data_IF_243625566994
#
_entry.id   IF_243625566994
#
_cell.length_a   1.000
_cell.length_b   1.000
_cell.length_c   1.000
_cell.angle_alpha   90.00
_cell.angle_beta   90.00
_cell.angle_gamma   90.00
#
_symmetry.space_group_name_H-M   'P 1'
#
loop_
_entity.id
_entity.type
_entity.pdbx_description
1 polymer ?
#
# COMPACT_ATOMS: atom_id res chain seq x y z
N UNK A 1 -10.79 -13.04 1.87
CA UNK A 1 -11.54 -13.39 0.70
C UNK A 1 -11.36 -13.53 -0.37
N UNK A 2 -11.41 -14.74 -1.53
CA UNK A 2 -10.59 -15.06 -2.45
C UNK A 2 -11.24 -14.24 -3.81
N UNK A 3 -10.43 -13.20 -4.55
CA UNK A 3 -11.27 -12.18 -5.60
C UNK A 3 -10.73 -13.05 -7.51
N UNK A 4 -11.53 -13.93 -7.76
CA UNK A 4 -10.99 -14.99 -9.07
C UNK A 4 -11.39 -13.91 -10.27
N UNK A 5 -12.40 -12.94 -9.63
CA UNK A 5 -12.83 -12.31 -10.87
C UNK A 5 -12.03 -10.91 -11.43
N UNK A 6 -11.20 -10.78 -10.43
CA UNK A 6 -10.31 -9.43 -10.66
C UNK A 6 -9.53 -10.06 -11.90
N UNK A 7 -9.14 -9.32 -13.06
CA UNK A 7 -8.17 -9.61 -14.03
C UNK A 7 -6.61 -9.41 -13.94
N UNK A 8 -5.95 -10.62 -13.51
CA UNK A 8 -4.67 -10.60 -13.48
C UNK A 8 -3.97 -9.01 -14.16
N UNK A 9 -4.45 -8.84 -15.28
CA UNK A 9 -3.78 -7.31 -15.58
C UNK A 9 -4.28 -6.17 -15.39
N UNK A 10 -4.79 -5.97 -13.54
CA UNK A 10 -5.04 -5.41 -12.60
C UNK A 10 -4.57 -5.44 -11.61
N UNK A 11 -3.91 -6.45 -11.61
CA UNK A 11 -3.41 -7.11 -10.03
C UNK A 11 -1.64 -6.85 -9.82
N UNK A 12 -0.63 -5.92 -9.35
CA UNK A 12 0.62 -6.02 -9.35
C UNK A 12 1.19 -7.04 -8.00
N UNK A 13 2.19 -7.85 -8.12
CA UNK A 13 2.25 -8.20 -6.83
C UNK A 13 3.74 -7.02 -6.48
N UNK A 14 3.59 -6.95 -5.33
CA UNK A 14 4.57 -6.17 -4.40
C UNK A 14 5.25 -6.76 -3.62
N UNK A 15 6.19 -7.54 -3.55
CA UNK A 15 6.81 -8.53 -2.85
C UNK A 15 7.15 -7.84 -1.41
N UNK A 16 7.30 -8.01 0.16
CA UNK A 16 7.26 -7.19 1.41
C UNK A 16 9.51 -7.39 0.91
N UNK A 17 10.02 -6.59 1.73
CA UNK A 17 11.38 -6.40 2.21
C UNK A 17 12.04 -7.43 3.01
N UNK A 18 12.78 -7.55 3.77
CA UNK A 18 13.57 -7.96 4.53
C UNK A 18 14.38 -6.94 5.92
N UNK A 19 14.09 -6.41 6.92
CA UNK A 19 14.80 -5.67 7.58
C UNK A 19 16.42 -5.86 7.76
N UNK A 20 16.48 -4.46 7.59
CA UNK A 20 18.57 -4.61 7.29
C UNK A 20 19.20 -5.05 8.87
N UNK A 21 18.30 -5.07 10.22
CA UNK A 21 18.70 -6.31 10.97
C UNK A 21 19.47 -7.67 10.77
N UNK A 22 18.16 -8.21 10.14
CA UNK A 22 18.69 -9.71 9.60
C UNK A 22 19.89 -10.05 8.65
N UNK A 23 20.83 -10.29 8.90
CA UNK A 23 22.00 -10.82 8.38
C UNK A 23 22.92 -12.26 9.62
N UNK A 24 23.60 -12.88 8.91
CA UNK A 24 24.37 -13.87 9.50
C UNK A 24 25.05 -13.93 10.80
N UNK A 25 25.08 -14.04 11.79
CA UNK A 25 25.83 -13.85 12.93
C UNK A 25 26.90 -14.41 13.19
N UNK A 26 27.42 -14.11 14.01
CA UNK A 26 28.92 -14.96 13.84
C UNK A 26 28.80 -15.93 15.05
N UNK A 27 29.49 -16.93 14.98
CA UNK A 27 30.00 -18.31 16.05
C UNK A 27 30.09 -17.16 17.51
N UNK A 28 30.50 -16.43 17.98
CA UNK A 28 30.82 -16.15 19.06
C UNK A 28 29.59 -15.43 20.11
N UNK A 29 28.88 -14.73 18.61
CA UNK A 29 27.15 -14.17 18.54
C UNK A 29 26.35 -15.07 19.74
N UNK A 30 26.42 -16.38 18.85
CA UNK A 30 25.42 -17.39 19.05
C UNK A 30 25.85 -18.07 19.99
N UNK A 31 27.25 -18.69 20.73
CA UNK A 31 27.30 -19.11 21.94
C UNK A 31 27.07 -18.19 23.01
N UNK A 32 27.28 -16.92 22.67
CA UNK A 32 26.90 -15.93 23.96
C UNK A 32 25.20 -15.82 23.88
N UNK A 33 24.46 -16.15 22.32
CA UNK A 33 22.90 -16.08 22.60
C UNK A 33 22.56 -17.40 23.40
N UNK A 34 22.87 -18.55 23.06
CA UNK A 34 22.77 -19.75 23.95
C UNK A 34 23.63 -19.75 25.07
N UNK A 35 24.21 -19.26 26.03
CA UNK A 35 24.74 -19.13 27.11
C UNK A 35 23.64 -18.14 28.21
N UNK A 36 23.10 -16.83 27.40
CA UNK A 36 22.37 -16.12 27.60
C UNK A 36 20.76 -16.98 28.25
N UNK A 37 20.24 -17.60 27.13
CA UNK A 37 19.07 -18.11 27.56
C UNK A 37 19.39 -19.56 27.67
N UNK A 38 20.51 -19.95 28.36
CA UNK A 38 20.55 -21.65 28.51
C UNK A 38 20.01 -21.94 27.40
N UNK A 39 20.74 -22.41 25.94
CA UNK A 39 20.00 -23.03 25.11
C UNK A 39 20.72 -24.22 25.11
N UNK A 40 21.30 -25.26 25.93
CA UNK A 40 22.07 -26.65 25.85
C UNK A 40 21.81 -27.73 24.66
N UNK A 41 20.97 -27.43 23.75
CA UNK A 41 20.85 -28.84 22.87
C UNK A 41 20.56 -27.72 21.44
N UNK A 42 21.02 -28.70 20.33
CA UNK A 42 20.81 -27.98 19.17
C UNK A 42 19.22 -27.53 18.46
N UNK A 43 18.61 -26.40 18.19
CA UNK A 43 17.31 -26.69 18.16
C UNK A 43 16.60 -26.25 16.70
N UNK A 44 15.33 -26.40 16.77
CA UNK A 44 14.62 -26.24 15.82
C UNK A 44 13.81 -24.85 16.27
N UNK A 45 13.74 -23.48 15.53
CA UNK A 45 12.75 -22.38 15.50
C UNK A 45 11.17 -22.44 15.11
N UNK A 46 10.58 -22.04 15.88
CA UNK A 46 9.33 -21.48 15.82
C UNK A 46 9.11 -19.95 15.72
N UNK A 47 9.06 -19.23 14.70
CA UNK A 47 8.83 -18.00 15.04
C UNK A 47 6.96 -17.15 14.55
N UNK A 48 6.30 -16.46 15.31
CA UNK A 48 5.70 -16.23 15.26
C UNK A 48 4.27 -16.80 16.35
N UNK A 49 2.93 -15.99 16.13
CA UNK A 49 2.07 -16.88 16.72
C UNK A 49 1.94 -18.49 16.38
N UNK A 50 1.65 -19.35 17.34
CA UNK A 50 1.91 -20.68 17.13
C UNK A 50 0.92 -21.44 16.85
N UNK A 51 -0.19 -20.94 17.01
CA UNK A 51 -1.53 -21.90 16.70
C UNK A 51 -2.40 -21.14 15.57
N UNK A 52 -2.68 -19.78 15.61
CA UNK A 52 -3.26 -19.13 14.61
C UNK A 52 -4.82 -19.38 15.09
N UNK A 53 -6.01 -18.08 14.59
CA UNK A 53 -7.21 -18.20 14.69
C UNK A 53 -7.57 -19.38 13.68
N UNK A 54 -8.36 -20.55 14.62
CA UNK A 54 -8.49 -21.58 14.19
C UNK A 54 -7.77 -22.60 13.53
N UNK A 55 -6.63 -22.66 13.84
CA UNK A 55 -4.92 -23.48 13.75
C UNK A 55 -4.55 -22.99 12.97
N UNK A 56 -4.48 -21.81 12.06
CA UNK A 56 -4.09 -21.69 10.57
C UNK A 56 -2.37 -22.08 10.64
N UNK A 57 -1.65 -21.53 11.72
CA UNK A 57 -0.15 -21.85 12.27
C UNK A 57 0.53 -22.93 12.07
N UNK A 58 -0.61 -23.73 13.01
CA UNK A 58 -0.20 -25.08 12.73
C UNK A 58 0.94 -25.85 13.18
N UNK A 59 1.33 -25.08 14.27
CA UNK A 59 3.11 -25.44 14.94
C UNK A 59 2.22 -26.80 15.54
N UNK A 60 1.25 -27.37 15.92
CA UNK A 60 0.55 -29.11 16.62
C UNK A 60 1.26 -29.83 15.47
N UNK A 61 1.54 -29.61 14.13
CA UNK A 61 2.20 -30.54 13.24
C UNK A 61 3.30 -31.07 13.54
N UNK A 62 4.33 -29.82 14.10
CA UNK A 62 5.70 -30.01 14.44
C UNK A 62 5.81 -30.78 15.41
N UNK A 63 5.08 -30.58 16.66
CA UNK A 63 4.71 -31.58 17.58
C UNK A 63 4.58 -32.94 17.78
N UNK A 64 3.36 -33.01 16.68
CA UNK A 64 2.86 -34.60 16.91
C UNK A 64 4.10 -34.88 15.55
N UNK A 65 5.23 -34.62 14.62
CA UNK A 65 6.37 -35.25 14.15
C UNK A 65 7.56 -35.52 15.11
N UNK A 66 7.54 -34.17 16.31
CA UNK A 66 8.77 -34.52 17.19
C UNK A 66 8.39 -35.84 18.31
N UNK A 67 6.77 -35.93 18.70
CA UNK A 67 7.11 -36.69 19.22
C UNK A 67 6.63 -38.25 18.91
N UNK A 68 6.69 -38.53 17.95
CA UNK A 68 6.89 -39.84 17.02
C UNK A 68 8.57 -39.66 16.28
N UNK A 69 9.57 -38.99 17.04
CA UNK A 69 11.16 -39.01 16.57
C UNK A 69 11.73 -39.96 17.75
N UNK A 70 12.38 -40.76 17.21
CA UNK A 70 13.35 -41.76 17.84
C UNK A 70 14.28 -41.20 19.02
N UNK A 71 14.92 -39.93 18.40
CA UNK A 71 16.08 -39.23 19.10
C UNK A 71 15.43 -37.79 19.29
N UNK A 72 14.57 -37.93 19.83
CA UNK A 72 13.68 -36.24 19.83
C UNK A 72 14.56 -35.73 21.35
N UNK A 73 14.61 -36.58 22.00
CA UNK A 73 15.75 -35.88 23.05
C UNK A 73 16.81 -34.81 22.62
N UNK A 74 17.80 -35.67 22.08
CA UNK A 74 18.84 -34.91 20.75
C UNK A 74 18.44 -33.43 20.48
N UNK A 75 17.55 -32.80 20.36
CA UNK A 75 16.96 -31.68 19.97
C UNK A 75 15.93 -30.53 20.80
N UNK A 76 16.16 -29.13 20.93
CA UNK A 76 14.90 -28.14 21.60
C UNK A 76 14.09 -27.61 20.76
N UNK A 77 13.37 -26.99 21.23
CA UNK A 77 12.41 -26.10 20.56
C UNK A 77 12.43 -25.00 20.96
N UNK A 78 13.10 -23.84 20.34
CA UNK A 78 12.63 -22.58 20.44
C UNK A 78 11.61 -21.88 20.05
N UNK A 79 10.50 -21.46 20.64
CA UNK A 79 9.62 -20.45 20.17
C UNK A 79 9.43 -19.06 20.36
N UNK A 80 9.60 -18.32 19.39
CA UNK A 80 9.42 -16.62 19.74
C UNK A 80 8.17 -16.17 19.19
N UNK A 81 7.79 -14.91 20.04
CA UNK A 81 6.42 -14.72 19.49
C UNK A 81 5.27 -15.56 20.27
N UNK A 82 3.68 -15.35 20.35
CA UNK A 82 2.77 -15.80 20.53
C UNK A 82 2.86 -15.47 22.08
N UNK A 83 1.77 -16.75 22.96
CA UNK A 83 1.72 -16.43 24.35
C UNK A 83 3.21 -16.74 25.40
N UNK A 84 3.46 -16.24 26.04
CA UNK A 84 4.29 -16.43 26.79
C UNK A 84 4.99 -18.24 27.49
N UNK A 85 3.62 -18.70 27.51
CA UNK A 85 3.77 -20.22 27.85
C UNK A 85 3.47 -21.02 26.15
N UNK A 86 4.25 -22.47 26.17
CA UNK A 86 3.55 -22.99 25.31
C UNK A 86 2.01 -23.40 25.87
N UNK A 87 0.97 -23.78 24.20
CA UNK A 87 0.23 -23.72 24.62
C UNK A 87 -0.26 -25.03 24.93
N UNK A 88 -0.93 -25.79 26.10
CA UNK A 88 -1.22 -26.78 26.54
C UNK A 88 -1.18 -28.29 25.41
N UNK A 89 -1.66 -27.73 24.53
CA UNK A 89 -1.89 -28.94 23.47
C UNK A 89 -0.61 -29.22 22.72
N UNK A 90 0.41 -28.48 22.59
CA UNK A 90 1.97 -28.76 22.47
C UNK A 90 2.64 -28.98 23.38
N UNK A 91 2.47 -28.81 24.58
CA UNK A 91 3.08 -28.96 25.82
C UNK A 91 2.67 -30.85 25.91
N UNK A 92 1.33 -31.08 25.82
CA UNK A 92 0.91 -32.58 26.08
C UNK A 92 2.38 -33.03 24.91
N UNK A 93 2.16 -32.76 23.68
CA UNK A 93 3.02 -33.61 22.75
C UNK A 93 5.31 -33.36 22.99
N UNK A 94 4.97 -32.41 23.67
CA UNK A 94 6.32 -31.90 24.36
C UNK A 94 7.36 -32.77 25.00
N UNK A 95 6.77 -34.01 25.69
CA UNK A 95 7.40 -34.87 26.37
C UNK A 95 8.23 -35.74 26.25
N UNK A 96 9.04 -35.08 26.88
CA UNK A 96 11.07 -35.19 26.35
C UNK A 96 11.76 -34.32 25.73
N UNK A 97 11.05 -33.28 25.28
CA UNK A 97 11.37 -31.98 24.20
C UNK A 97 11.61 -30.80 24.96
N UNK A 98 12.84 -30.75 25.16
CA UNK A 98 13.47 -29.46 25.45
C UNK A 98 13.21 -28.43 25.08
N UNK A 99 11.75 -27.27 25.25
CA UNK A 99 11.05 -26.23 24.76
C UNK A 99 11.12 -25.19 25.71
N UNK A 100 11.35 -24.05 24.84
CA UNK A 100 11.61 -22.61 25.55
C UNK A 100 10.75 -21.69 24.45
N UNK A 101 10.42 -20.96 25.38
CA UNK A 101 9.42 -19.82 24.82
C UNK A 101 10.38 -18.50 24.83
N UNK A 102 10.72 -17.76 23.75
CA UNK A 102 11.40 -16.67 24.26
C UNK A 102 10.94 -15.03 23.72
N UNK A 103 10.98 -13.80 24.23
CA UNK A 103 10.95 -12.82 24.05
C UNK A 103 11.75 -11.92 22.94
N UNK A 104 12.29 -12.81 22.20
CA UNK A 104 13.75 -11.79 21.75
C UNK A 104 13.38 -10.52 21.01
N UNK A 105 14.21 -9.58 20.42
CA UNK A 105 14.31 -8.59 19.71
C UNK A 105 14.70 -9.25 18.63
N UNK A 106 14.60 -7.48 17.38
CA UNK A 106 15.21 -8.44 16.33
C UNK A 106 16.71 -8.54 16.32
N UNK A 107 17.18 -8.20 16.83
CA UNK A 107 18.98 -8.90 16.83
C UNK A 107 19.15 -9.76 17.40
N UNK A 108 18.64 -10.06 18.44
CA UNK A 108 18.66 -11.55 19.39
C UNK A 108 17.75 -13.05 18.07
N UNK A 109 17.02 -12.65 17.74
CA UNK A 109 16.18 -12.98 16.75
C UNK A 109 16.89 -13.54 15.62
N UNK A 110 17.70 -12.54 14.89
CA UNK A 110 19.00 -12.64 14.04
C UNK A 110 19.86 -13.78 14.79
N UNK A 111 20.26 -13.86 15.65
CA UNK A 111 21.38 -14.74 16.12
C UNK A 111 20.50 -16.19 16.09
N UNK A 112 19.48 -16.15 16.68
CA UNK A 112 18.11 -17.26 16.89
C UNK A 112 18.13 -17.88 15.51
N UNK A 113 17.61 -17.17 14.61
CA UNK A 113 17.81 -17.86 13.11
C UNK A 113 18.68 -18.26 13.06
N UNK A 114 20.57 -17.92 13.03
CA UNK A 114 21.68 -17.95 12.49
C UNK A 114 22.56 -19.27 13.36
N UNK A 115 22.15 -19.40 14.67
CA UNK A 115 22.27 -20.87 15.74
C UNK A 115 21.12 -22.10 15.27
N UNK A 116 20.22 -21.84 14.45
CA UNK A 116 19.16 -22.94 14.67
C UNK A 116 19.40 -24.37 13.35
N UNK A 117 18.71 -25.21 13.61
CA UNK A 117 19.06 -26.54 12.90
C UNK A 117 18.43 -25.62 11.46
N UNK A 118 17.21 -25.59 12.03
CA UNK A 118 16.41 -24.81 10.70
C UNK A 118 15.01 -24.19 11.44
N UNK A 119 14.58 -22.99 10.30
CA UNK A 119 13.00 -23.08 11.04
C UNK A 119 12.13 -23.81 10.13
N UNK A 120 11.03 -23.85 11.47
CA UNK A 120 10.09 -24.53 10.85
C UNK A 120 8.56 -23.67 10.80
N UNK A 121 7.95 -23.76 9.50
CA UNK A 121 6.97 -23.17 9.19
C UNK A 121 6.03 -23.88 8.98
N UNK A 122 4.70 -24.93 9.33
CA UNK A 122 4.15 -25.33 8.80
C UNK A 122 2.94 -24.98 8.75
N UNK A 123 2.49 -23.75 8.27
CA UNK A 123 1.64 -22.84 8.51
C UNK A 123 0.94 -23.37 7.32
N UNK A 124 -0.52 -22.88 7.15
CA UNK A 124 -1.89 -23.59 6.31
C UNK A 124 -1.98 -22.22 5.52
N UNK A 125 -1.90 -21.25 6.07
CA UNK A 125 -1.60 -19.62 5.25
C UNK A 125 -0.55 -18.95 6.12
N UNK A 126 -0.30 -18.11 5.01
CA UNK A 126 0.39 -16.74 5.71
C UNK A 126 0.09 -15.62 4.78
N UNK A 127 0.71 -14.07 5.46
CA UNK A 127 1.01 -13.22 4.55
C UNK A 127 1.29 -13.19 3.55
N UNK A 128 3.14 -13.00 3.83
CA UNK A 128 3.80 -13.03 2.80
C UNK A 128 5.21 -14.08 3.31
N UNK A 129 5.01 -14.13 4.55
CA UNK A 129 6.27 -14.95 5.15
C UNK A 129 7.32 -14.58 5.71
N UNK A 130 7.76 -13.52 6.15
CA UNK A 130 8.87 -12.57 6.68
C UNK A 130 9.48 -13.77 7.06
N UNK A 131 9.44 -14.06 8.65
CA UNK A 131 10.13 -15.36 8.91
C UNK A 131 11.05 -16.13 8.08
N UNK A 132 10.34 -16.56 6.87
CA UNK A 132 11.03 -17.41 6.08
C UNK A 132 12.28 -16.67 5.44
N UNK A 133 11.78 -15.56 4.53
CA UNK A 133 13.45 -14.80 4.39
C UNK A 133 13.82 -14.00 5.32
N UNK A 134 13.66 -13.84 6.66
CA UNK A 134 14.46 -13.44 7.60
C UNK A 134 15.18 -14.39 7.82
N UNK A 135 14.81 -15.96 8.13
CA UNK A 135 15.42 -16.72 8.49
C UNK A 135 16.46 -17.31 7.22
N UNK A 136 16.01 -16.98 5.69
CA UNK A 136 16.83 -17.47 4.52
C UNK A 136 18.08 -16.42 4.97
N UNK A 137 18.03 -15.18 5.10
CA UNK A 137 19.09 -13.67 4.97
C UNK A 137 19.51 -14.17 6.23
N UNK A 138 19.81 -14.95 7.04
CA UNK A 138 20.69 -15.41 8.25
C UNK A 138 20.98 -16.50 8.30
N UNK A 139 21.08 -17.15 6.74
CA UNK A 139 21.90 -18.60 6.62
C UNK A 139 21.03 -19.87 7.60
N UNK A 140 19.73 -19.65 8.11
CA UNK A 140 19.13 -20.60 8.54
C UNK A 140 17.97 -21.01 7.62
N UNK A 141 18.46 -22.91 7.38
CA UNK A 141 17.50 -23.77 6.76
C UNK A 141 16.21 -23.28 6.67
N UNK A 142 15.55 -23.38 5.84
CA UNK A 142 14.04 -23.71 6.35
C UNK A 142 12.99 -24.65 5.66
N UNK A 143 12.37 -25.48 6.82
CA UNK A 143 11.25 -26.27 6.68
C UNK A 143 9.61 -25.99 6.36
N UNK A 144 8.86 -25.96 5.11
CA UNK A 144 7.48 -25.25 5.17
C UNK A 144 7.11 -26.14 4.41
N UNK A 145 5.28 -25.66 4.16
CA UNK A 145 4.69 -26.25 3.27
C UNK A 145 4.55 -25.51 2.17
N UNK A 146 4.13 -26.02 1.00
CA UNK A 146 3.45 -25.68 -0.52
C UNK A 146 2.05 -25.25 -0.42
N UNK A 147 1.82 -23.83 0.85
CA UNK A 147 0.72 -23.18 0.71
C UNK A 147 1.09 -21.79 0.53
N UNK A 148 -0.33 -21.39 0.16
CA UNK A 148 -0.32 -19.74 0.30
C UNK A 148 0.82 -19.20 -0.49
N UNK A 149 1.29 -17.95 0.42
CA UNK A 149 2.69 -17.14 -0.45
C UNK A 149 3.70 -17.73 0.36
N UNK A 150 3.47 -19.10 1.08
CA UNK A 150 5.47 -19.75 1.09
C UNK A 150 6.16 -20.06 -0.13
N UNK A 151 5.26 -20.13 -1.37
CA UNK A 151 6.24 -20.91 -2.21
C UNK A 151 6.74 -20.07 -2.76
N UNK A 152 6.15 -18.58 -2.28
CA UNK A 152 6.84 -17.31 -2.84
C UNK A 152 7.91 -16.75 -2.33
N UNK A 153 7.16 -16.67 -1.20
CA UNK A 153 8.59 -16.30 0.08
C UNK A 153 10.09 -17.20 0.02
N UNK A 154 9.81 -18.64 -0.15
CA UNK A 154 10.88 -19.67 0.11
C UNK A 154 11.14 -19.80 -1.08
N UNK A 155 10.63 -19.58 -2.51
CA UNK A 155 11.07 -20.06 -3.82
C UNK A 155 11.33 -21.93 -3.50
N UNK A 156 12.48 -22.60 -4.25
CA UNK A 156 12.96 -23.90 -4.17
C UNK A 156 14.05 -23.97 -2.75
N UNK A 157 14.55 -22.88 -2.15
CA UNK A 157 15.51 -22.94 -1.18
C UNK A 157 15.13 -23.54 -0.08
N UNK A 158 13.92 -24.57 0.20
CA UNK A 158 13.21 -24.60 1.65
C UNK A 158 12.54 -26.32 1.03
N UNK A 159 12.89 -27.12 2.32
CA UNK A 159 12.60 -28.25 2.68
C UNK A 159 10.95 -28.04 2.80
N UNK A 160 10.15 -28.96 1.38
CA UNK A 160 8.87 -29.19 1.38
C UNK A 160 8.18 -30.00 1.63
N UNK A 161 7.00 -29.93 2.86
CA UNK A 161 6.36 -31.11 3.27
C UNK A 161 4.53 -31.01 3.17
N UNK A 162 4.11 -32.20 3.04
CA UNK A 162 2.53 -31.94 3.35
C UNK A 162 2.57 -32.54 5.00
N UNK A 163 1.52 -31.18 5.45
CA UNK A 163 1.11 -30.94 6.26
C UNK A 163 -0.16 -32.13 6.82
N UNK A 164 -0.40 -33.01 6.15
CA UNK A 164 -1.13 -33.97 6.30
C UNK A 164 0.04 -35.08 6.28
N UNK A 165 1.01 -35.27 6.59
CA UNK A 165 2.17 -36.26 6.57
C UNK A 165 3.04 -35.78 7.87
N UNK A 166 3.46 -35.69 9.09
CA UNK A 166 3.87 -35.97 10.33
C UNK A 166 5.62 -36.91 9.72
N UNK A 167 5.45 -38.16 8.41
CA UNK A 167 6.83 -38.80 8.31
C UNK A 167 7.45 -38.02 7.28
N UNK A 168 7.01 -37.05 6.70
CA UNK A 168 7.52 -36.15 5.77
C UNK A 168 8.52 -35.00 6.20
N UNK A 169 7.72 -34.64 7.45
CA UNK A 169 8.45 -33.55 8.30
C UNK A 169 9.34 -34.48 9.15
N UNK A 170 9.34 -35.44 9.65
CA UNK A 170 10.84 -36.25 10.13
C UNK A 170 11.45 -36.20 9.21
N UNK A 171 11.08 -37.09 7.84
CA UNK A 171 12.55 -37.06 6.90
C UNK A 171 12.92 -35.55 6.74
N UNK A 172 12.57 -34.34 6.54
CA UNK A 172 12.92 -33.56 6.59
C UNK A 172 14.16 -32.58 7.67
N UNK A 173 13.32 -33.47 8.79
CA UNK A 173 14.69 -32.80 9.93
C UNK A 173 15.48 -33.96 9.72
N UNK A 174 15.62 -34.90 9.68
CA UNK A 174 17.03 -35.59 9.03
C UNK A 174 17.69 -35.13 7.80
N UNK A 175 16.95 -34.35 6.60
CA UNK A 175 17.63 -34.63 5.27
C UNK A 175 18.31 -32.82 5.74
N UNK A 176 17.29 -32.14 6.58
CA UNK A 176 18.38 -30.98 6.77
C UNK A 176 19.85 -31.23 7.60
N UNK A 177 20.34 -31.92 8.38
CA UNK A 177 21.40 -32.67 9.17
C UNK A 177 22.44 -32.71 8.62
N UNK A 178 21.87 -33.19 7.41
CA UNK A 178 23.30 -33.79 5.85
C UNK A 178 23.71 -32.44 5.24
N UNK A 179 25.18 -32.01 5.88
CA UNK A 179 25.72 -30.82 5.97
C UNK A 179 26.04 -30.60 4.18
N UNK A 180 25.97 -31.33 3.40
CA UNK A 180 25.84 -30.97 1.74
C UNK A 180 24.23 -30.40 1.75
N UNK A 181 23.24 -31.33 1.84
CA UNK A 181 22.11 -30.70 1.98
C UNK A 181 21.94 -29.21 2.50
N UNK A 182 22.51 -29.11 3.71
CA UNK A 182 22.02 -27.84 4.82
C UNK A 182 22.94 -26.97 4.12
N UNK A 183 24.30 -27.56 3.36
CA UNK A 183 24.86 -25.95 2.59
C UNK A 183 24.55 -25.29 1.37
N UNK A 184 24.01 -26.27 0.72
CA UNK A 184 22.73 -26.16 -0.33
C UNK A 184 21.68 -25.18 -0.03
N UNK A 185 20.79 -25.46 0.85
CA UNK A 185 20.03 -24.74 1.00
C UNK A 185 20.33 -23.36 1.60
N UNK A 186 21.70 -23.13 2.39
CA UNK A 186 21.62 -21.76 2.68
C UNK A 186 22.30 -20.86 1.84
N UNK A 187 23.23 -21.79 0.80
CA UNK A 187 23.19 -21.31 -0.98
C UNK A 187 22.51 -20.32 -1.42
N UNK A 188 21.30 -21.80 -1.69
CA UNK A 188 19.89 -21.14 -2.60
C UNK A 188 19.09 -19.91 -1.74
N UNK A 189 19.43 -20.21 -0.25
CA UNK A 189 18.55 -19.27 0.88
C UNK A 189 19.11 -17.94 0.78
N UNK A 190 19.88 -17.94 0.55
CA UNK A 190 21.31 -15.96 0.48
C UNK A 190 20.44 -15.89 -1.13
N UNK A 191 20.63 -16.77 -2.19
CA UNK A 191 20.12 -15.91 -3.37
C UNK A 191 19.06 -15.73 -3.62
N UNK A 192 17.98 -16.47 -3.20
CA UNK A 192 16.39 -16.39 -2.61
C UNK A 192 16.12 -14.91 -2.35
N UNK A 193 16.86 -15.24 -0.97
CA UNK A 193 16.61 -14.11 -0.19
C UNK A 193 16.95 -12.54 -0.89
N UNK A 194 17.83 -12.25 -1.27
CA UNK A 194 18.05 -11.09 -2.11
C UNK A 194 17.23 -10.66 -2.92
N UNK A 195 16.28 -11.68 -3.62
CA UNK A 195 15.17 -10.69 -4.73
C UNK A 195 14.48 -10.12 -3.84
N UNK A 196 14.12 -9.91 -2.23
CA UNK A 196 13.07 -8.86 -1.77
C UNK A 196 14.24 -7.40 -0.98
N UNK A 197 13.59 -6.67 -0.94
CA UNK A 197 14.01 -5.10 -0.57
C UNK A 197 12.45 -4.58 -0.47
N UNK A 198 12.70 -3.98 0.55
CA UNK A 198 11.84 -2.87 1.08
C UNK A 198 11.83 -1.47 -0.02
N UNK A 199 12.74 -1.59 -0.58
CA UNK A 199 12.57 -0.70 -1.58
C UNK A 199 12.56 -0.52 -2.51
N UNK A 200 12.40 -1.67 -3.13
CA UNK A 200 11.67 -2.41 -4.45
C UNK A 200 10.11 -2.45 -4.06
N UNK A 201 9.70 -3.05 -3.45
CA UNK A 201 8.65 -2.77 -2.90
C UNK A 201 7.79 -1.89 -3.00
N UNK A 202 8.46 -0.39 -2.29
CA UNK A 202 8.12 0.83 -2.11
C UNK A 202 8.02 1.34 -3.66
N UNK A 203 9.12 0.97 -4.65
CA UNK A 203 9.02 1.58 -5.99
C UNK A 203 7.93 1.08 -6.07
N UNK A 204 7.41 -0.37 -6.40
CA UNK A 204 6.76 -1.20 -6.98
C UNK A 204 5.19 -0.33 -7.16
N UNK A 205 5.06 -0.61 -5.77
CA UNK A 205 3.43 -0.02 -5.39
C UNK A 205 3.57 1.95 -5.92
N UNK A 206 4.75 2.28 -5.42
CA UNK A 206 4.60 4.04 -6.05
C UNK A 206 4.37 3.90 -7.39
N UNK A 207 4.83 3.32 -8.08
CA UNK A 207 4.61 2.97 -9.69
C UNK A 207 3.21 2.68 -10.01
N UNK A 208 2.70 1.94 -9.50
CA UNK A 208 1.39 1.30 -9.59
C UNK A 208 0.39 2.54 -9.06
N UNK A 209 0.65 3.10 -8.04
CA UNK A 209 0.15 4.36 -7.45
C UNK A 209 0.33 5.97 -8.84
N UNK A 210 0.97 5.59 -9.24
CA UNK A 210 1.52 6.90 -10.38
C UNK A 210 0.58 6.56 -11.71
N UNK A 211 0.65 5.21 -12.39
CA UNK A 211 -0.18 4.52 -13.23
C UNK A 211 -1.57 4.66 -13.13
N UNK A 212 -1.57 3.97 -11.84
CA UNK A 212 -3.53 4.08 -11.61
C UNK A 212 -4.05 5.58 -12.01
N UNK A 213 -3.10 6.39 -11.02
CA UNK A 213 -3.97 8.10 -11.02
C UNK A 213 -3.38 8.28 -12.32
N UNK A 214 -2.79 7.78 -13.41
CA UNK A 214 -2.60 8.26 -15.21
C UNK A 214 -3.63 7.76 -15.46
N UNK A 215 -4.07 6.72 -15.79
CA UNK A 215 -4.94 6.16 -16.09
C UNK A 215 -6.21 6.59 -15.48
N UNK A 216 -6.94 7.08 -14.54
CA UNK A 216 -7.63 7.84 -13.72
C UNK A 216 -7.87 9.06 -14.81
N UNK A 217 -7.12 9.86 -15.12
CA UNK A 217 -6.53 11.33 -15.99
C UNK A 217 -6.97 11.21 -17.60
N UNK A 218 -6.52 10.13 -17.75
CA UNK A 218 -6.58 9.69 -19.24
C UNK A 218 -7.78 9.31 -19.68
N UNK A 219 -8.15 7.80 -18.60
CA UNK A 219 -9.47 7.96 -19.30
C UNK A 219 -10.43 8.88 -18.72
N UNK A 220 -10.94 9.31 -19.50
CA UNK A 220 -12.24 10.73 -19.54
C UNK A 220 -13.09 11.02 -18.44
N UNK A 221 -12.33 11.18 -17.19
CA UNK A 221 -12.87 10.64 -16.12
C UNK A 221 -12.93 11.77 -14.60
N UNK A 222 -12.01 13.03 -15.21
CA UNK A 222 -12.52 14.12 -14.82
C UNK A 222 -13.80 14.08 -13.31
N UNK A 223 -13.80 13.99 -12.15
CA UNK A 223 -15.10 13.98 -11.03
C UNK A 223 -16.03 13.62 -11.73
N UNK A 224 -16.28 11.90 -12.40
CA UNK A 224 -17.01 11.04 -12.81
C UNK A 224 -16.46 9.68 -12.80
N UNK A 225 -15.36 9.34 -12.62
CA UNK A 225 -15.05 7.89 -12.79
C UNK A 225 -16.28 6.72 -12.12
N UNK A 226 -16.69 6.09 -13.11
CA UNK A 226 -17.44 4.70 -11.93
C UNK A 226 -16.32 4.80 -11.09
N UNK A 227 -15.20 4.31 -11.15
CA UNK A 227 -14.34 3.62 -10.11
C UNK A 227 -14.46 4.81 -8.94
N UNK A 228 -14.26 6.16 -9.36
CA UNK A 228 -14.04 7.16 -8.20
C UNK A 228 -15.83 7.14 -7.40
N UNK A 229 -16.86 6.97 -7.93
CA UNK A 229 -18.27 6.66 -7.53
C UNK A 229 -18.35 5.26 -6.67
N UNK A 230 -17.49 4.28 -7.49
CA UNK A 230 -17.49 2.61 -6.08
C UNK A 230 -16.78 2.89 -5.43
N UNK A 231 -15.73 3.54 -5.18
CA UNK A 231 -14.41 3.95 -4.09
C UNK A 231 -14.89 4.83 -3.16
N UNK A 232 -15.93 5.57 -3.63
CA UNK A 232 -16.43 6.75 -2.72
C UNK A 232 -17.68 5.89 -1.89
N UNK A 233 -18.69 5.05 -2.61
CA UNK A 233 -18.91 4.05 -1.99
C UNK A 233 -19.04 3.05 -1.11
N UNK A 234 -17.37 2.79 -1.15
CA UNK A 234 -16.72 1.96 -0.19
C UNK A 234 -16.17 2.24 0.85
N UNK A 235 -15.84 3.55 0.78
CA UNK A 235 -15.47 4.45 1.62
C UNK A 235 -16.82 4.82 2.64
N UNK A 236 -17.81 4.98 2.18
CA UNK A 236 -18.85 5.76 3.15
C UNK A 236 -19.43 4.84 3.69
N UNK A 237 -18.88 3.24 3.06
CA UNK A 237 -19.90 2.02 3.73
C UNK A 237 -18.33 1.79 5.15
N UNK A 238 -16.94 1.72 4.70
CA UNK A 238 -15.78 1.55 5.80
C UNK A 238 -16.62 2.98 6.73
N UNK A 239 -16.89 4.10 6.35
CA UNK A 239 -16.47 4.97 7.27
C UNK A 239 -18.02 4.67 8.39
N UNK A 240 -18.94 4.53 8.07
CA UNK A 240 -20.46 4.14 8.44
C UNK A 240 -19.81 3.00 9.37
N UNK A 241 -18.74 2.11 9.37
CA UNK A 241 -18.94 1.02 10.12
C UNK A 241 -17.46 1.54 11.23
N UNK A 242 -16.53 2.55 11.16
CA UNK A 242 -15.83 3.04 11.51
C UNK A 242 -16.47 4.00 12.54
N UNK A 243 -15.82 3.99 14.24
CA UNK A 243 -16.12 4.95 15.28
C UNK A 243 -15.59 6.59 14.28
N UNK A 244 -15.43 7.74 14.85
CA UNK A 244 -14.82 8.88 14.61
C UNK A 244 -13.63 8.77 15.23
N UNK A 245 -12.61 9.43 14.56
CA UNK A 245 -11.57 9.50 14.42
C UNK A 245 -11.41 10.75 15.83
N UNK A 246 -10.40 10.33 16.96
CA UNK A 246 -10.22 11.10 18.38
C UNK A 246 -9.15 11.97 17.74
N UNK A 247 -9.54 13.57 18.05
CA UNK A 247 -8.12 14.50 18.49
C UNK A 247 -7.15 13.80 19.09
N UNK A 248 -5.37 13.65 19.11
CA UNK A 248 -4.41 12.90 19.83
C UNK A 248 -4.19 13.78 20.93
N UNK A 249 -4.07 13.71 22.15
CA UNK A 249 -3.43 14.52 22.91
C UNK A 249 -2.26 13.97 23.27
N UNK A 250 -1.30 14.17 23.62
CA UNK A 250 0.34 13.29 24.11
C UNK A 250 0.53 13.17 25.62
N UNK A 251 0.51 11.80 25.92
CA UNK A 251 0.66 10.92 27.02
C UNK A 251 1.94 11.03 27.49
N UNK A 252 2.02 12.01 28.87
CA UNK A 252 3.44 12.18 29.57
C UNK A 252 3.60 10.60 30.19
N UNK A 253 4.35 9.69 30.18
CA UNK A 253 4.75 8.78 31.03
C UNK A 253 5.55 9.20 32.05
N UNK A 254 4.26 9.16 32.73
CA UNK A 254 5.17 8.53 34.28
C UNK A 254 4.22 8.27 35.77
N UNK A 255 4.77 7.10 36.53
CA UNK A 255 4.24 6.98 37.59
C UNK A 255 2.95 5.77 37.45
N UNK A 256 3.33 4.77 37.15
CA UNK A 256 2.43 3.68 38.01
C UNK A 256 3.48 2.18 37.98
N UNK A 257 3.83 2.51 39.43
CA UNK A 257 4.62 2.14 40.36
C UNK A 257 4.77 2.52 41.92
N UNK A 258 3.97 2.14 42.49
CA UNK A 258 3.71 1.83 44.77
C UNK A 258 2.79 2.42 45.14
N UNK A 259 1.50 1.72 44.75
CA UNK A 259 0.73 2.01 45.29
C UNK A 259 -0.13 0.53 45.00
N UNK A 260 -1.19 0.79 46.54
CA UNK A 260 -1.97 -0.52 47.22
C UNK A 260 -3.41 -0.79 46.43
N UNK A 261 -3.93 -1.49 46.11
CA UNK A 261 -4.96 -2.10 45.78
C UNK A 261 -6.25 -0.80 45.26
N UNK A 262 -6.34 0.09 46.32
CA UNK A 262 -7.62 0.62 46.49
C UNK A 262 -6.97 1.86 45.70
N UNK A 263 -5.70 2.52 45.76
CA UNK A 263 -5.00 3.33 44.90
C UNK A 263 -4.86 3.23 43.79
N UNK A 264 -4.73 2.30 42.97
CA UNK A 264 -5.37 1.62 41.48
C UNK A 264 -6.80 1.84 41.48
N UNK A 265 -7.64 1.31 42.24
CA UNK A 265 -8.99 1.67 42.05
C UNK A 265 -9.24 3.21 42.10
N UNK A 266 -8.69 3.71 43.24
CA UNK A 266 -9.33 5.39 42.85
C UNK A 266 -8.48 6.02 41.71
N UNK A 267 -7.65 5.29 41.24
CA UNK A 267 -6.95 5.69 39.56
C UNK A 267 -7.69 5.56 38.74
N UNK A 268 -8.93 4.37 39.07
CA UNK A 268 -9.50 3.80 37.70
C UNK A 268 -10.57 4.63 37.64
N UNK A 269 -11.00 4.96 39.07
CA UNK A 269 -12.21 6.06 39.19
C UNK A 269 -12.04 7.32 38.61
N UNK A 270 -11.17 7.51 38.96
CA UNK A 270 -10.40 9.25 38.07
C UNK A 270 -10.43 9.24 36.99
N UNK A 271 -9.75 8.06 35.73
CA UNK A 271 -9.93 7.37 34.75
C UNK A 271 -11.59 7.81 34.18
N UNK A 272 -11.94 7.31 35.07
CA UNK A 272 -13.88 6.93 34.11
C UNK A 272 -14.52 8.22 34.03
N UNK A 273 -13.93 9.09 35.51
CA UNK A 273 -14.69 10.29 35.56
C UNK A 273 -14.25 11.12 34.80
N UNK A 274 -13.06 10.91 33.89
CA UNK A 274 -12.21 12.07 33.40
C UNK A 274 -12.68 11.60 31.83
N UNK A 275 -13.34 10.60 31.18
CA UNK A 275 -13.50 9.99 30.12
C UNK A 275 -15.49 10.04 30.02
N UNK A 276 -16.34 10.31 31.19
CA UNK A 276 -17.36 10.84 31.00
C UNK A 276 -17.23 12.32 31.07
N UNK A 277 -16.23 13.54 31.30
CA UNK A 277 -16.00 14.96 31.01
C UNK A 277 -15.72 15.05 29.33
N UNK A 278 -14.73 13.88 28.90
CA UNK A 278 -14.60 14.00 27.23
C UNK A 278 -16.03 13.86 26.15
N UNK A 279 -16.78 12.92 27.00
CA UNK A 279 -18.01 12.33 26.43
C UNK A 279 -19.17 13.89 26.25
N UNK A 280 -19.10 14.31 27.64
CA UNK A 280 -20.22 15.69 27.04
C UNK A 280 -19.64 16.63 26.53
N UNK A 281 -17.93 17.16 26.78
CA UNK A 281 -17.62 18.36 25.76
C UNK A 281 -17.49 17.87 24.41
N UNK A 282 -17.12 16.58 24.66
CA UNK A 282 -17.74 16.31 22.41
C UNK A 282 -18.86 16.47 22.03
N UNK A 283 -19.63 16.19 23.26
CA UNK A 283 -21.59 16.69 22.78
C UNK A 283 -21.85 18.22 22.98
N UNK A 284 -20.97 19.11 23.16
CA UNK A 284 -21.28 20.68 23.65
C UNK A 284 -20.06 21.26 22.47
N UNK A 285 -19.19 19.90 21.82
CA UNK A 285 -18.62 21.07 20.17
C UNK A 285 -19.45 20.82 19.24
N UNK A 286 -20.32 19.42 19.17
CA UNK A 286 -20.91 19.36 17.98
C UNK A 286 -22.17 20.17 18.25
N UNK A 287 -22.82 20.77 19.13
CA UNK A 287 -24.05 21.16 19.28
C UNK A 287 -23.20 22.93 18.97
N UNK A 288 -21.94 23.11 19.53
CA UNK A 288 -21.39 24.92 18.75
C UNK A 288 -21.13 24.53 17.40
N UNK A 289 -20.73 23.66 16.76
CA UNK A 289 -20.20 23.42 15.30
C UNK A 289 -22.01 23.58 14.24
N UNK A 290 -22.57 23.09 14.80
CA UNK A 290 -23.71 23.88 14.09
C UNK A 290 -24.32 24.95 14.43
N UNK A 291 -24.37 25.32 15.36
CA UNK A 291 -24.63 27.17 16.08
C UNK A 291 -23.73 28.08 15.20
N UNK A 292 -22.31 27.66 14.27
CA UNK A 292 -21.27 28.39 13.96
C UNK A 292 -21.60 28.83 12.54
N UNK A 293 -21.53 30.46 11.98
CA UNK A 293 -21.74 30.76 10.57
C UNK A 293 -20.60 30.24 9.56
N UNK A 294 -19.68 30.12 10.34
CA UNK A 294 -18.75 29.42 8.99
C UNK A 294 -19.76 27.83 8.36
N UNK A 295 -19.96 27.06 9.01
CA UNK A 295 -21.02 26.09 8.79
C UNK A 295 -22.00 25.89 7.75
N UNK A 296 -23.08 27.26 8.49
CA UNK A 296 -24.07 27.73 7.43
C UNK A 296 -23.40 28.59 6.05
N UNK A 297 -22.32 29.25 6.03
CA UNK A 297 -21.87 29.79 4.92
C UNK A 297 -21.29 28.27 3.74
N UNK A 298 -20.92 27.49 4.26
CA UNK A 298 -20.61 26.19 3.99
C UNK A 298 -21.19 25.20 3.65
N UNK A 299 -22.81 25.10 4.02
CA UNK A 299 -23.97 24.58 3.83
C UNK A 299 -24.68 25.53 2.37
N UNK A 300 -24.48 26.51 2.90
CA UNK A 300 -25.21 27.83 1.94
C UNK A 300 -24.57 27.98 0.16
N UNK A 301 -23.36 27.84 0.73
CA UNK A 301 -22.36 27.57 -0.95
C UNK A 301 -22.88 25.82 -1.44
N UNK A 302 -22.81 24.84 -0.75
CA UNK A 302 -23.99 24.06 -1.52
C UNK A 302 -24.92 23.69 -2.11
N UNK A 303 -26.32 24.54 -1.54
CA UNK A 303 -27.23 25.31 -1.78
C UNK A 303 -27.23 26.37 -3.31
N UNK A 304 -26.14 27.02 -3.56
CA UNK A 304 -26.40 27.79 -4.11
C UNK A 304 -25.39 27.52 -5.62
N UNK A 305 -24.63 26.74 -5.31
CA UNK A 305 -23.58 25.61 -6.52
C UNK A 305 -24.49 25.25 -7.54
N UNK A 306 -25.61 24.81 -7.50
CA UNK A 306 -26.77 24.32 -8.98
C UNK A 306 -26.94 25.55 -9.27
N UNK A 307 -27.38 26.20 -8.67
CA UNK A 307 -27.76 27.72 -9.69
C UNK A 307 -26.77 28.52 -10.76
N UNK A 308 -25.52 28.25 -9.91
CA UNK A 308 -24.16 29.34 -10.50
C UNK A 308 -24.03 28.44 -11.62
N UNK A 309 -23.80 27.44 -11.72
CA UNK A 309 -23.30 26.43 -13.09
C UNK A 309 -24.14 26.22 -14.28
N UNK A 310 -25.46 26.71 -14.56
CA UNK A 310 -26.29 26.60 -15.53
C UNK A 310 -26.02 28.07 -16.29
N UNK A 311 -25.61 29.15 -15.15
CA UNK A 311 -25.77 30.47 -15.61
C UNK A 311 -24.12 31.12 -15.90
N UNK A 312 -23.10 30.50 -15.51
CA UNK A 312 -22.42 30.42 -16.32
C UNK A 312 -21.67 29.92 -17.38
N UNK A 313 -22.90 28.42 -17.64
CA UNK A 313 -22.76 27.78 -19.00
C UNK A 313 -23.32 28.60 -20.10
N UNK A 314 -24.73 29.25 -19.67
CA UNK A 314 -25.59 30.09 -20.51
C UNK A 314 -24.46 31.39 -21.27
N UNK A 315 -23.56 32.19 -20.72
CA UNK A 315 -22.87 33.03 -20.72
C UNK A 315 -21.74 32.63 -21.50
N UNK A 316 -21.07 31.40 -21.20
CA UNK A 316 -19.98 30.84 -22.43
C UNK A 316 -20.77 30.45 -23.86
N UNK A 317 -22.16 29.93 -23.65
CA UNK A 317 -22.65 29.50 -24.99
C UNK A 317 -22.82 30.91 -25.81
N UNK A 318 -23.55 31.77 -25.08
CA UNK A 318 -23.99 33.09 -26.04
C UNK A 318 -22.30 33.99 -26.59
N UNK A 319 -21.53 34.00 -25.54
CA UNK A 319 -20.43 34.04 -26.20
C UNK A 319 -19.62 33.47 -27.26
N UNK A 320 -19.64 32.45 -27.08
CA UNK A 320 -19.37 31.54 -28.62
C UNK A 320 -20.25 31.45 -29.61
N UNK A 321 -21.92 31.70 -29.56
CA UNK A 321 -22.13 32.36 -30.33
C UNK A 321 -22.15 33.56 -31.05
N UNK A 322 -22.28 34.81 -30.24
CA UNK A 322 -21.92 35.64 -30.62
C UNK A 322 -20.24 36.09 -31.60
N UNK A 323 -19.22 34.99 -31.16
CA UNK A 323 -18.21 34.60 -32.00
C UNK A 323 -18.16 34.01 -33.13
N UNK A 324 -19.03 32.56 -33.18
CA UNK A 324 -19.51 32.53 -34.85
C UNK A 324 -20.33 33.01 -35.72
N UNK A 325 -21.27 34.10 -35.18
CA UNK A 325 -22.24 34.70 -35.76
C UNK A 325 -20.84 36.41 -36.73
N UNK A 326 -20.01 36.70 -35.84
CA UNK A 326 -19.02 37.35 -35.96
C UNK A 326 -18.04 37.18 -36.87
N UNK A 327 -18.11 35.42 -36.71
CA UNK A 327 -17.00 35.11 -37.99
C UNK A 327 -17.74 34.96 -39.27
N UNK A 328 -19.26 34.68 -39.48
CA UNK A 328 -19.96 34.47 -40.71
C UNK A 328 -20.51 35.77 -41.27
N UNK A 329 -20.32 36.53 -40.52
CA UNK A 329 -20.56 38.19 -41.15
C UNK A 329 -19.23 38.96 -41.93
N UNK A 330 -19.19 38.94 -42.89
CA UNK A 330 -17.78 39.83 -44.05
C UNK A 330 -17.52 40.92 -43.20
N UNK A 331 -15.91 41.18 -43.64
CA UNK A 331 -15.74 42.32 -43.64
C UNK A 331 -15.75 43.31 -42.96
N UNK A 332 -17.03 44.19 -42.19
CA UNK A 332 -16.95 44.96 -41.80
C UNK A 332 -16.60 45.23 -40.13
N UNK A 333 -16.99 44.09 -39.20
CA UNK A 333 -16.69 44.06 -38.08
C UNK A 333 -15.26 44.07 -37.19
N UNK A 334 -14.27 43.56 -37.92
CA UNK A 334 -12.81 43.92 -37.87
C UNK A 334 -12.35 45.64 -37.12
N UNK A 335 -12.88 46.45 -37.60
CA UNK A 335 -12.83 47.64 -37.36
C UNK A 335 -13.59 48.00 -36.08
N UNK A 336 -14.47 47.33 -35.49
CA UNK A 336 -15.25 47.67 -34.14
C UNK A 336 -14.60 46.27 -33.21
N UNK A 337 -13.62 45.84 -33.35
CA UNK A 337 -12.22 45.43 -32.53
C UNK A 337 -11.17 45.73 -32.14
N UNK A 338 -10.72 47.28 -33.13
CA UNK A 338 -9.86 48.13 -32.78
C UNK A 338 -10.42 49.01 -32.06
N UNK A 339 -11.54 49.16 -31.92
CA UNK A 339 -12.41 50.04 -30.98
C UNK A 339 -12.37 50.17 -29.19
N UNK A 340 -12.16 48.89 -29.10
CA UNK A 340 -12.45 47.81 -27.48
C UNK A 340 -11.48 47.96 -27.12
N UNK A 341 -10.21 48.25 -27.59
CA UNK A 341 -8.79 48.08 -27.25
C UNK A 341 -8.20 49.17 -26.09
N UNK A 342 -8.34 50.28 -25.58
CA UNK A 342 -8.06 50.94 -24.32
C UNK A 342 -8.63 50.63 -22.79
N UNK A 343 -9.94 49.53 -22.97
CA UNK A 343 -10.33 49.51 -21.99
C UNK A 343 -9.62 48.10 -21.43
N UNK A 344 -9.75 47.35 -22.48
CA UNK A 344 -9.21 45.78 -21.91
C UNK A 344 -7.60 45.51 -21.57
N UNK A 345 -6.71 46.21 -21.55
CA UNK A 345 -5.25 46.44 -21.59
C UNK A 345 -5.01 46.57 -20.20
N UNK A 346 -5.49 46.63 -18.85
CA UNK A 346 -5.40 46.84 -17.75
C UNK A 346 -5.88 45.73 -16.68
N UNK A 347 -6.77 45.02 -17.02
CA UNK A 347 -7.55 43.87 -16.87
C UNK A 347 -7.04 42.60 -17.42
N UNK A 348 -5.52 42.80 -18.74
CA UNK A 348 -5.56 41.32 -19.02
C UNK A 348 -4.10 40.64 -18.62
N UNK A 349 -3.71 42.02 -17.62
CA UNK A 349 -2.31 41.74 -17.22
C UNK A 349 -2.05 41.02 -15.84
N UNK A 350 -2.84 40.66 -14.95
CA UNK A 350 -3.07 40.55 -13.57
C UNK A 350 -3.55 39.02 -13.28
N UNK A 351 -4.41 38.17 -14.30
CA UNK A 351 -4.97 37.18 -14.07
C UNK A 351 -5.31 36.51 -15.06
N UNK A 352 -4.59 35.37 -15.92
CA UNK A 352 -5.13 34.32 -16.81
C UNK A 352 -4.49 34.24 -18.13
N UNK A 353 -3.58 34.69 -18.62
CA UNK A 353 -3.16 34.50 -19.99
C UNK A 353 -2.83 33.11 -20.75
N UNK A 354 -3.65 31.78 -19.68
CA UNK A 354 -3.31 30.79 -19.95
C UNK A 354 -4.07 30.33 -20.52
N UNK A 355 -5.50 30.56 -20.18
CA UNK A 355 -6.38 29.97 -20.36
C UNK A 355 -7.14 30.44 -22.02
N UNK A 356 -6.99 31.64 -22.16
CA UNK A 356 -7.22 32.45 -23.63
C UNK A 356 -6.49 31.12 -24.36
N UNK A 357 -4.90 31.28 -24.64
CA UNK A 357 -3.87 30.92 -25.26
C UNK A 357 -4.44 29.35 -25.87
N UNK A 358 -5.34 28.93 -24.75
CA UNK A 358 -5.71 27.14 -25.25
C UNK A 358 -6.63 26.92 -25.64
N UNK A 359 -7.76 28.36 -25.40
CA UNK A 359 -8.97 28.34 -26.32
C UNK A 359 -8.64 28.40 -28.05
N UNK A 360 -7.87 28.82 -27.67
CA UNK A 360 -7.67 29.96 -29.52
C UNK A 360 -7.05 28.15 -30.21
N UNK A 361 -6.10 27.87 -29.79
CA UNK A 361 -5.63 26.60 -30.38
C UNK A 361 -6.41 25.80 -30.02
N UNK A 362 -7.64 25.04 -29.51
CA UNK A 362 -8.36 24.36 -29.67
C UNK A 362 -9.52 24.43 -31.10
N UNK A 363 -9.73 25.97 -31.05
CA UNK A 363 -10.86 26.71 -32.06
C UNK A 363 -9.96 25.91 -33.11
N UNK A 364 -8.33 26.55 -33.69
CA UNK A 364 -7.32 26.21 -34.86
C UNK A 364 -7.71 25.16 -34.96
N UNK A 365 -7.18 23.96 -34.12
CA UNK A 365 -7.63 22.59 -34.59
C UNK A 365 -8.77 21.63 -34.99
N UNK A 366 -9.90 22.76 -34.36
CA UNK A 366 -11.45 21.95 -34.73
C UNK A 366 -11.73 22.85 -36.39
N UNK A 367 -10.83 24.23 -36.93
CA UNK A 367 -11.22 24.31 -37.45
C UNK A 367 -10.39 23.46 -39.33
N UNK A 368 -8.97 22.82 -38.47
CA UNK A 368 -8.35 22.25 -39.73
C UNK A 368 -8.91 20.93 -40.15
N UNK A 369 -9.53 20.39 -39.16
CA UNK A 369 -10.54 19.26 -39.38
C UNK A 369 -11.84 19.32 -39.94
N UNK A 370 -12.23 20.28 -40.33
CA UNK A 370 -13.61 20.38 -41.16
C UNK A 370 -13.33 20.74 -42.79
N UNK A 371 -12.19 20.44 -43.07
CA UNK A 371 -11.52 20.57 -44.40
C UNK A 371 -11.43 19.20 -45.15
N UNK A 372 -11.75 19.04 -46.37
CA UNK A 372 -11.78 18.03 -47.83
C UNK A 372 -10.23 17.52 -47.72
N UNK A 373 -9.71 16.82 -47.94
CA UNK A 373 -8.68 15.65 -47.72
C UNK A 373 -8.22 16.37 -49.19
N UNK A 374 -8.80 16.91 -50.39
CA UNK A 374 -8.38 17.34 -51.88
C UNK A 374 -7.71 18.93 -51.21
N UNK A 375 -7.84 19.62 -50.22
CA UNK A 375 -7.19 20.75 -49.81
C UNK A 375 -5.84 21.03 -49.33
N UNK A 376 -5.47 19.38 -48.52
CA UNK A 376 -4.32 19.46 -47.56
C UNK A 376 -3.44 18.88 -48.72
N UNK A 377 -3.31 18.72 -49.92
CA UNK A 377 -2.51 18.43 -50.69
C UNK A 377 -1.46 19.88 -51.46
N UNK A 378 -1.90 21.04 -50.91
CA UNK A 378 -1.39 22.20 -51.56
C UNK A 378 -0.40 22.98 -50.40
N UNK A 379 -0.88 22.85 -48.87
CA UNK A 379 -0.02 23.18 -48.13
C UNK A 379 1.12 22.48 -47.79
N UNK A 380 2.40 24.00 -48.04
CA UNK A 380 3.66 23.31 -47.51
C UNK A 380 3.90 23.87 -46.06
N UNK A 381 4.17 23.30 -45.09
CA UNK A 381 4.57 23.90 -43.85
C UNK A 381 6.15 24.22 -44.13
N UNK A 382 6.48 25.69 -44.12
CA UNK A 382 8.11 25.64 -43.67
C UNK A 382 8.01 25.59 -42.14
N UNK A 383 8.95 25.75 -41.73
CA UNK A 383 9.55 25.09 -40.58
C UNK A 383 10.65 26.35 -40.38
N UNK A 384 10.55 27.48 -39.87
CA UNK A 384 12.01 28.21 -39.54
C UNK A 384 12.43 28.11 -38.22
N UNK A 385 13.99 28.02 -38.12
CA UNK A 385 14.45 27.92 -37.26
C UNK A 385 14.86 29.31 -36.34
N UNK A 386 13.37 29.11 -35.02
CA UNK A 386 13.75 30.49 -34.28
C UNK A 386 12.47 30.82 -34.21
N UNK A 387 12.09 29.78 -32.95
CA UNK A 387 10.86 30.58 -31.69
C UNK A 387 9.42 30.73 -32.09
N UNK A 388 9.41 31.34 -33.78
CA UNK A 388 8.21 31.73 -33.91
C UNK A 388 7.26 31.13 -35.18
N UNK A 389 6.63 30.10 -35.05
CA UNK A 389 5.62 29.87 -36.02
C UNK A 389 4.61 30.53 -36.32
N UNK A 390 5.20 31.61 -37.71
CA UNK A 390 4.11 32.36 -38.40
C UNK A 390 3.24 31.43 -39.60
N UNK A 391 2.78 31.14 -39.40
CA UNK A 391 1.58 29.99 -40.77
C UNK A 391 1.18 31.22 -41.93
N UNK A 392 1.73 31.38 -42.53
CA UNK A 392 1.14 32.60 -44.02
C UNK A 392 0.46 31.23 -44.86
N UNK A 393 -0.86 31.57 -45.23
CA UNK A 393 -1.75 31.19 -46.15
C UNK A 393 -1.64 31.65 -47.37
N UNK A 394 -1.32 31.39 -48.50
CA UNK A 394 -1.68 32.38 -49.93
C UNK A 394 -2.75 31.53 -50.71
N UNK A 395 -3.60 31.80 -51.27
CA UNK A 395 -5.25 31.54 -52.15
C UNK A 395 -4.89 32.36 -53.63
N UNK A 396 -4.26 31.88 -54.47
CA UNK A 396 -4.89 32.16 -55.77
C UNK A 396 -6.36 32.04 -56.19
N UNK A 397 -6.68 32.86 -56.55
CA UNK A 397 -8.38 32.80 -57.71
C UNK A 397 -7.80 33.58 -58.53
N UNK A 398 -8.66 32.47 -59.43
CA UNK A 398 -9.46 32.80 -60.51
C UNK A 398 -10.58 31.86 -60.94
N UNK A 399 -11.31 31.76 -62.12
CA UNK A 399 -11.97 32.77 -62.49
C UNK A 399 -13.32 32.12 -62.77
N UNK A 400 -14.72 32.88 -62.87
CA UNK A 400 -15.73 32.73 -64.22
C UNK A 400 -16.54 31.90 -64.39
N UNK A 401 -18.29 31.75 -64.46
CA UNK A 401 -18.49 31.16 -65.25
C UNK A 401 -19.99 30.45 -64.32
N UNK A 402 -20.92 30.72 -64.24
CA UNK A 402 -21.93 32.17 -64.98
C UNK A 402 -22.80 32.34 -63.99
#
# INVERSE_FOLDING_TARGET
KFFPHISRSKVTVAHCGIKKVFSPASDDDINEFKTKFNVTKPYLLLVGERTGVNGYKNAIFLFRALSKLVDKEEFGVICVGGRPELEPELAALAAGITTQVLPLSDEELKVAYSGAIALVVPSLYEGFGLPVTEAMVCGCPVITCRHSSLPEAAGEAALYVDQSNVYELIDALYKVQNPEVRNQLIADGFEHANKFSWSKMADTVAEVLVETAKTIKNETTGIGSPLWGEFRKLQAQIQQQLPPSPSIIQVQPTQLQSGGLEEQLRYAEAQLQQKQRELQEAGSTLAAMQSNQFWKLRSGWFRLKPLLVPLVSLILGINLLLLSTAMYADRTLLQLISFVSPIQGNLFFSLGGSLLSIALMLGMVGYLGYMKPQVLRRVRIVMGSGGLALIGLTVLQNINLL
#
